data_IF_269964346183
#
_entry.id   IF_269964346183
#
_cell.length_a   1.000
_cell.length_b   1.000
_cell.length_c   1.000
_cell.angle_alpha   90.00
_cell.angle_beta   90.00
_cell.angle_gamma   90.00
#
_symmetry.space_group_name_H-M   'P 1'
#
loop_
_entity.id
_entity.type
_entity.pdbx_description
1 polymer ?
#
# COMPACT_ATOMS: atom_id res chain seq x y z
N UNK A 1 9.09 1.87 -37.85
CA UNK A 1 8.21 2.69 -36.92
C UNK A 1 6.86 2.07 -36.88
N UNK A 2 6.42 1.24 -35.96
CA UNK A 2 5.61 0.62 -35.91
C UNK A 2 4.52 1.55 -35.47
N UNK A 3 3.12 1.74 -35.48
CA UNK A 3 2.02 2.74 -34.91
C UNK A 3 1.11 1.22 -34.30
N UNK A 4 1.17 1.71 -32.86
CA UNK A 4 0.49 0.67 -32.28
C UNK A 4 -0.78 1.50 -31.84
N UNK A 5 -0.98 2.29 -32.22
CA UNK A 5 -2.75 3.01 -31.93
C UNK A 5 -2.43 3.73 -30.35
N UNK A 6 -3.64 4.21 -29.84
CA UNK A 6 -3.78 4.37 -28.55
C UNK A 6 -3.57 3.42 -27.55
N UNK A 7 -2.97 3.83 -26.83
CA UNK A 7 -2.30 2.98 -25.25
C UNK A 7 -3.71 2.77 -24.70
N UNK A 8 -4.17 1.51 -23.80
CA UNK A 8 -5.14 1.36 -23.53
C UNK A 8 -4.85 1.25 -21.74
N UNK A 9 -3.40 0.69 -21.77
CA UNK A 9 -2.93 -0.20 -20.93
C UNK A 9 -1.27 0.02 -20.62
N UNK A 10 -0.89 0.37 -19.68
CA UNK A 10 0.64 0.35 -19.93
C UNK A 10 1.01 -0.13 -18.54
N UNK A 11 1.83 -0.51 -18.05
CA UNK A 11 2.37 -1.66 -16.68
C UNK A 11 1.24 -1.26 -15.49
N UNK A 12 0.03 -1.70 -15.70
CA UNK A 12 -0.92 -2.18 -15.14
C UNK A 12 -1.60 -0.55 -14.44
N UNK A 13 -1.64 0.46 -15.65
CA UNK A 13 -2.12 1.71 -15.61
C UNK A 13 -2.96 1.77 -17.03
N UNK A 14 -4.44 2.44 -16.41
CA UNK A 14 -5.18 2.56 -17.67
C UNK A 14 -5.08 4.07 -18.15
N UNK A 15 -5.02 3.81 -19.17
CA UNK A 15 -4.86 5.07 -20.21
C UNK A 15 -6.30 5.55 -20.84
N UNK A 16 -7.09 6.41 -20.83
CA UNK A 16 -8.47 6.88 -21.19
C UNK A 16 -8.51 7.98 -21.89
N UNK A 17 -8.88 7.96 -23.23
CA UNK A 17 -9.52 9.29 -23.48
C UNK A 17 -10.37 9.89 -23.32
N UNK A 18 -10.97 11.03 -23.12
CA UNK A 18 -12.22 11.07 -23.21
C UNK A 18 -12.76 12.52 -24.20
N UNK A 19 -13.95 12.20 -24.41
CA UNK A 19 -14.48 12.75 -25.48
C UNK A 19 -14.48 14.80 -25.83
N UNK A 20 -13.68 15.31 -24.52
CA UNK A 20 -13.13 16.43 -24.32
C UNK A 20 -11.39 16.57 -24.65
N UNK A 21 -10.82 15.69 -25.10
CA UNK A 21 -9.58 15.46 -25.52
C UNK A 21 -8.97 15.19 -24.37
N UNK A 22 -9.03 14.71 -23.02
CA UNK A 22 -9.08 14.90 -21.74
C UNK A 22 -8.10 13.57 -21.04
N UNK A 23 -6.97 13.31 -21.07
CA UNK A 23 -6.73 12.00 -19.94
C UNK A 23 -6.96 11.37 -19.29
N UNK A 24 -7.43 10.11 -18.73
CA UNK A 24 -7.88 9.88 -17.51
C UNK A 24 -6.79 8.77 -17.24
N UNK A 25 -6.09 8.38 -16.49
CA UNK A 25 -5.14 7.88 -15.99
C UNK A 25 -5.43 7.08 -14.18
N UNK A 26 -5.77 5.65 -14.47
CA UNK A 26 -6.34 5.43 -13.10
C UNK A 26 -5.22 3.44 -13.18
N UNK A 27 -5.32 3.00 -11.89
CA UNK A 27 -4.56 2.09 -10.96
C UNK A 27 -5.38 1.34 -10.51
N UNK A 28 -6.94 1.16 -10.77
CA UNK A 28 -7.94 0.56 -10.02
C UNK A 28 -8.00 -0.71 -9.97
N UNK A 29 -7.45 -1.47 -10.97
CA UNK A 29 -7.23 -2.91 -10.66
C UNK A 29 -5.44 -3.21 -10.09
N UNK A 30 -4.60 -2.39 -10.17
CA UNK A 30 -3.70 -2.86 -9.39
C UNK A 30 -4.13 -2.90 -8.08
N UNK A 31 -5.09 -1.33 -7.88
CA UNK A 31 -5.19 -1.20 -6.37
C UNK A 31 -6.32 -2.62 -5.58
N UNK A 32 -6.85 -2.80 -6.23
CA UNK A 32 -7.60 -3.98 -6.12
C UNK A 32 -6.99 -5.12 -5.90
N UNK A 33 -5.99 -5.48 -6.60
CA UNK A 33 -4.82 -6.55 -6.77
C UNK A 33 -4.42 -6.41 -5.23
N UNK A 34 -3.65 -5.45 -5.00
CA UNK A 34 -2.88 -5.07 -3.81
C UNK A 34 -4.25 -5.51 -2.36
N UNK A 35 -5.66 -5.27 -2.26
CA UNK A 35 -6.32 -5.40 -1.15
C UNK A 35 -6.49 -7.06 -1.20
N UNK A 36 -7.07 -7.66 -2.15
CA UNK A 36 -7.53 -9.21 -2.51
C UNK A 36 -5.55 -9.98 -1.94
N UNK A 37 -4.73 -9.65 -2.65
CA UNK A 37 -3.57 -10.27 -1.71
C UNK A 37 -2.96 -10.06 -0.65
N UNK A 38 -3.53 -8.69 0.26
CA UNK A 38 -3.05 -8.39 1.74
C UNK A 38 -4.10 -8.29 2.70
N UNK A 39 -5.01 -7.97 2.36
CA UNK A 39 -6.39 -7.88 3.39
C UNK A 39 -7.00 -9.11 3.14
N UNK A 40 -7.14 -9.47 2.28
CA UNK A 40 -8.24 -11.24 2.04
C UNK A 40 -7.39 -12.15 2.67
N UNK A 41 -6.18 -11.95 2.68
CA UNK A 41 -4.96 -12.87 3.41
C UNK A 41 -4.79 -12.86 4.53
N UNK A 42 -5.22 -11.64 5.44
CA UNK A 42 -4.67 -11.10 6.74
C UNK A 42 -5.11 -11.73 7.58
N UNK A 43 -4.34 -12.33 8.66
CA UNK A 43 -5.26 -13.70 9.74
C UNK A 43 -5.94 -13.15 10.84
N UNK A 44 -5.56 -11.43 10.73
CA UNK A 44 -5.88 -10.28 11.88
C UNK A 44 -7.40 -10.18 11.64
N UNK A 45 -8.34 -10.55 12.75
CA UNK A 45 -9.92 -10.09 12.50
C UNK A 45 -9.67 -8.42 12.42
N UNK A 46 -9.76 -8.14 11.19
CA UNK A 46 -9.66 -6.65 11.18
C UNK A 46 -11.29 -6.11 10.84
N UNK A 47 -11.42 -5.36 12.26
CA UNK A 47 -12.36 -4.63 11.98
C UNK A 47 -12.93 -4.16 11.14
N UNK A 48 -14.47 -4.13 10.41
CA UNK A 48 -14.93 -3.23 9.56
C UNK A 48 -14.86 -1.90 8.91
N UNK A 49 -14.30 -1.39 9.87
CA UNK A 49 -14.09 -0.05 9.73
C UNK A 49 -13.36 0.74 9.34
N UNK A 50 -13.86 1.12 8.23
CA UNK A 50 -13.69 2.15 6.94
C UNK A 50 -13.00 3.42 8.02
N UNK A 51 -11.85 4.01 7.76
CA UNK A 51 -11.28 5.25 8.61
C UNK A 51 -11.20 6.39 7.27
N UNK A 52 -11.49 7.20 7.52
CA UNK A 52 -11.88 8.42 7.08
C UNK A 52 -10.28 9.00 6.49
N UNK A 53 -9.20 8.82 7.25
CA UNK A 53 -7.65 9.41 7.04
C UNK A 53 -6.77 8.15 7.09
N UNK A 54 -5.71 8.12 5.79
CA UNK A 54 -4.58 7.32 5.95
C UNK A 54 -3.89 6.89 6.86
N UNK A 55 -4.05 7.26 7.89
CA UNK A 55 -3.09 7.43 9.39
C UNK A 55 -3.95 8.11 10.29
N UNK A 56 -3.94 7.12 11.41
CA UNK A 56 -4.98 7.80 12.20
C UNK A 56 -4.00 8.72 13.12
N UNK A 57 -3.99 9.83 13.62
CA UNK A 57 -3.32 11.40 14.46
C UNK A 57 -2.55 10.57 15.44
N UNK A 58 -3.33 9.31 16.56
CA UNK A 58 -2.48 8.52 17.19
C UNK A 58 -1.67 7.83 17.26
N UNK A 59 -0.85 7.29 15.61
CA UNK A 59 -0.18 6.57 15.49
C UNK A 59 1.29 7.34 14.97
N UNK A 60 1.98 7.29 16.21
CA UNK A 60 3.40 8.25 16.86
C UNK A 60 4.28 7.47 16.10
N UNK A 61 4.85 6.62 15.41
CA UNK A 61 6.34 6.01 14.67
C UNK A 61 7.28 6.70 15.41
N UNK A 62 7.88 5.77 16.21
CA UNK A 62 9.53 6.08 16.50
C UNK A 62 10.44 5.16 16.59
N UNK A 63 11.71 5.50 17.03
CA UNK A 63 12.67 4.31 16.92
C UNK A 63 12.72 3.12 17.77
N UNK A 64 11.75 3.54 18.82
CA UNK A 64 11.64 2.68 20.07
C UNK A 64 10.64 1.48 19.47
N UNK A 65 9.87 1.85 18.06
CA UNK A 65 8.79 0.47 17.90
C UNK A 65 9.32 0.05 16.98
N UNK A 66 10.77 0.01 16.68
CA UNK A 66 11.02 -1.05 15.86
C UNK A 66 11.21 -1.96 16.41
N UNK A 67 11.49 -3.35 15.57
CA UNK A 67 12.09 -4.86 15.94
C UNK A 67 13.25 -5.07 16.49
N UNK A 68 13.98 -5.53 17.03
CA UNK A 68 15.11 -5.78 17.84
C UNK A 68 15.85 -6.58 17.16
N UNK A 69 15.00 -7.76 16.36
CA UNK A 69 15.63 -9.25 15.92
C UNK A 69 15.19 -9.23 14.85
N UNK A 70 15.03 -9.77 14.13
CA UNK A 70 14.94 -10.61 12.51
C UNK A 70 13.70 -11.81 13.22
N UNK A 71 14.07 -12.29 14.20
CA UNK A 71 13.18 -13.64 14.73
C UNK A 71 11.24 -12.83 14.91
N UNK A 72 11.57 -11.74 15.34
CA UNK A 72 10.23 -10.12 15.69
C UNK A 72 9.92 -10.37 14.50
N UNK A 73 10.76 -9.78 13.59
CA UNK A 73 9.94 -9.39 12.25
C UNK A 73 8.83 -10.70 11.55
N UNK A 74 10.18 -11.64 11.53
CA UNK A 74 9.43 -13.28 10.89
C UNK A 74 7.97 -13.73 12.11
N UNK A 75 7.86 -13.19 13.29
CA UNK A 75 6.33 -13.57 13.72
C UNK A 75 5.71 -12.58 13.82
N UNK A 76 5.87 -11.17 13.18
CA UNK A 76 5.04 -10.59 13.10
C UNK A 76 4.42 -10.82 11.62
N UNK A 77 5.24 -11.03 10.81
CA UNK A 77 4.91 -11.04 9.26
C UNK A 77 4.12 -12.62 9.43
N UNK A 78 3.75 -13.92 10.16
CA UNK A 78 3.42 -14.64 10.31
C UNK A 78 2.01 -14.67 10.99
N UNK A 79 2.04 -13.47 12.04
CA UNK A 79 0.73 -12.83 12.56
C UNK A 79 -0.04 -12.21 11.78
N UNK A 80 0.30 -11.17 10.92
CA UNK A 80 -0.46 -10.34 9.96
C UNK A 80 -0.36 -11.51 8.42
N UNK A 81 0.40 -12.47 8.33
CA UNK A 81 0.19 -12.58 6.92
C UNK A 81 0.76 -12.01 5.86
N UNK A 82 1.87 -10.78 6.41
CA UNK A 82 1.95 -9.80 4.84
C UNK A 82 3.48 -9.06 5.69
N UNK A 83 4.24 -10.00 4.26
CA UNK A 83 5.45 -8.90 3.65
C UNK A 83 5.63 -7.73 3.98
N UNK A 84 6.26 -7.04 4.77
CA UNK A 84 5.74 -5.90 5.29
C UNK A 84 6.66 -5.10 3.86
N UNK A 85 7.29 -5.56 3.61
CA UNK A 85 8.29 -4.92 2.90
C UNK A 85 8.16 -4.96 1.12
N UNK A 86 7.47 -5.55 0.71
CA UNK A 86 7.14 -5.97 -0.47
C UNK A 86 5.22 -5.37 -0.58
N UNK A 87 4.72 -5.33 0.52
CA UNK A 87 3.31 -4.51 0.43
C UNK A 87 3.86 -3.47 0.53
N UNK A 88 4.65 -2.51 1.13
CA UNK A 88 5.11 -0.86 0.78
C UNK A 88 5.81 -0.59 -0.75
N UNK A 89 6.28 -1.82 -0.97
CA UNK A 89 7.02 -1.68 -2.31
C UNK A 89 5.59 -1.68 -3.86
N UNK A 90 4.67 -2.71 -3.07
CA UNK A 90 3.19 -2.26 -3.87
C UNK A 90 2.81 -0.73 -4.05
N UNK A 91 2.38 -0.57 -2.21
CA UNK A 91 2.07 0.83 -2.46
C UNK A 91 2.81 2.09 -2.73
N UNK A 92 3.94 2.10 -3.11
CA UNK A 92 4.76 2.92 -3.63
C UNK A 92 4.77 3.10 -5.28
N UNK A 93 4.14 1.99 -5.78
CA UNK A 93 3.72 1.81 -7.14
C UNK A 93 2.42 2.51 -7.74
N UNK A 94 1.40 2.57 -6.41
CA UNK A 94 0.02 3.24 -6.84
C UNK A 94 0.02 4.39 -6.15
N UNK A 95 1.38 4.71 -5.56
CA UNK A 95 1.58 6.91 -5.47
C UNK A 95 1.44 7.36 -6.93
N UNK A 96 1.65 6.31 -8.07
CA UNK A 96 1.96 7.40 -9.43
C UNK A 96 0.79 7.69 -9.74
N UNK A 97 -1.26 7.24 -9.17
CA UNK A 97 -2.28 7.91 -9.52
C UNK A 97 -2.69 8.15 -7.88
N UNK A 98 -1.94 7.55 -6.83
CA UNK A 98 -2.64 7.78 -5.62
C UNK A 98 -1.85 8.76 -4.82
N UNK A 99 -1.94 9.86 -4.98
CA UNK A 99 -0.84 11.03 -4.56
C UNK A 99 -1.46 10.73 -2.52
N UNK A 100 -2.42 10.71 -2.61
CA UNK A 100 -2.90 10.99 -1.60
C UNK A 100 -2.75 10.31 -0.30
N UNK A 101 -2.05 9.21 -0.54
CA UNK A 101 -0.84 8.12 0.42
C UNK A 101 0.43 8.21 0.35
N UNK A 102 0.46 9.08 -0.60
CA UNK A 102 2.36 9.58 -0.38
C UNK A 102 2.69 9.77 0.99
N UNK A 103 2.14 10.66 1.67
CA UNK A 103 2.76 10.65 3.44
C UNK A 103 2.87 9.76 4.07
N UNK A 104 1.97 8.75 3.82
CA UNK A 104 1.45 7.39 5.16
C UNK A 104 2.24 6.82 4.54
N UNK A 105 2.47 6.02 3.33
CA UNK A 105 3.30 5.53 2.71
C UNK A 105 4.97 5.37 2.79
N UNK A 106 5.23 6.79 2.66
CA UNK A 106 6.04 7.44 3.10
C UNK A 106 6.70 7.17 4.44
N UNK A 107 5.95 7.58 5.19
CA UNK A 107 6.17 7.95 6.72
C UNK A 107 6.37 5.82 7.12
N UNK A 108 5.72 5.44 6.83
CA UNK A 108 5.65 3.40 6.73
C UNK A 108 6.92 3.04 5.89
N UNK A 109 7.51 3.42 5.21
CA UNK A 109 8.62 3.17 4.30
C UNK A 109 9.88 3.59 5.16
N UNK A 110 10.16 4.24 6.23
CA UNK A 110 10.77 4.56 6.58
C UNK A 110 11.54 3.49 7.64
N UNK A 111 10.67 2.67 8.03
CA UNK A 111 10.81 1.55 8.91
C UNK A 111 10.60 -0.12 7.97
N UNK A 112 10.70 -0.20 6.68
CA UNK A 112 10.51 -1.19 6.14
C UNK A 112 12.10 -2.56 6.52
N UNK A 113 12.98 -1.69 6.77
CA UNK A 113 13.85 -2.40 7.59
C UNK A 113 14.06 -3.47 8.91
N UNK A 114 12.96 -2.86 9.53
CA UNK A 114 13.00 -2.91 11.19
C UNK A 114 11.88 -2.99 11.83
N UNK A 115 10.53 -3.82 10.69
CA UNK A 115 9.22 -2.81 11.19
C UNK A 115 8.76 -3.31 12.44
N UNK A 116 8.47 -2.72 13.33
CA UNK A 116 7.29 -3.31 14.61
C UNK A 116 5.95 -3.56 14.57
N UNK A 117 5.92 -3.84 15.61
CA UNK A 117 3.95 -4.15 15.93
C UNK A 117 2.81 -2.90 15.26
N UNK A 118 3.64 -1.96 15.78
CA UNK A 118 2.64 -0.86 15.66
C UNK A 118 3.14 -0.10 14.12
N UNK A 119 4.42 -0.52 13.44
CA UNK A 119 4.28 0.00 11.78
C UNK A 119 2.88 -1.38 11.15
N UNK A 120 3.04 -2.45 11.40
CA UNK A 120 2.14 -3.43 10.72
C UNK A 120 0.57 -2.94 10.92
N UNK A 121 0.58 -2.36 12.24
CA UNK A 121 -0.98 -2.43 12.33
C UNK A 121 -1.20 -0.71 11.30
N UNK A 122 -0.12 -0.12 11.46
CA UNK A 122 -0.49 1.41 10.74
C UNK A 122 -0.60 0.86 9.14
N UNK A 123 0.22 0.00 8.40
CA UNK A 123 0.26 -0.75 6.91
C UNK A 123 -1.27 -1.23 6.84
N UNK A 124 -2.13 -2.18 7.73
CA UNK A 124 -3.15 -2.64 7.67
C UNK A 124 -4.27 -1.46 7.66
N UNK A 125 -3.97 -0.43 8.77
CA UNK A 125 -4.82 1.11 9.03
C UNK A 125 -4.79 1.81 7.36
N UNK A 126 -3.59 1.79 6.90
CA UNK A 126 -3.46 2.56 5.42
C UNK A 126 -4.29 1.80 4.44
N UNK A 127 -3.90 0.28 4.23
CA UNK A 127 -4.90 -0.44 3.31
C UNK A 127 -6.27 -0.81 3.39
N UNK A 128 -7.10 0.12 4.12
CA UNK A 128 -8.17 -0.02 4.26
C UNK A 128 -9.05 1.49 4.12
#
# INVERSE_FOLDING_TARGET
MNFLGFAHWFMSIRISQLKDHSISVDQARYATSIFTKYLDTATVKVSNKFYKTTLSADMVFTKEDVSTSDEQIERLTREYNIHYRACIGSLIYLLSTRVDLSFAVHKLARFSANPGKLHFEGLVHLLR
#
